data_IF_881813561438
#
_entry.id   IF_881813561438
#
_cell.length_a   1.000
_cell.length_b   1.000
_cell.length_c   1.000
_cell.angle_alpha   90.00
_cell.angle_beta   90.00
_cell.angle_gamma   90.00
#
_symmetry.space_group_name_H-M   'P 1'
#
loop_
_entity.id
_entity.type
_entity.pdbx_description
1 polymer ?
#
# COMPACT_ATOMS: atom_id res chain seq x y z
N UNK A 1 0.45 2.59 19.84
CA UNK A 1 -0.83 2.59 18.79
C UNK A 1 -1.65 3.03 18.43
N UNK A 2 -1.73 3.53 17.54
CA UNK A 2 -3.43 4.38 17.62
C UNK A 2 -4.62 3.53 17.24
N UNK A 3 -5.42 3.75 17.76
CA UNK A 3 -7.02 3.22 17.52
C UNK A 3 -7.36 2.96 16.03
N UNK A 4 -7.22 4.12 15.46
CA UNK A 4 -7.86 4.03 13.92
C UNK A 4 -7.28 3.07 12.85
N UNK A 5 -6.02 2.61 13.15
CA UNK A 5 -5.40 1.63 12.19
C UNK A 5 -6.19 0.07 12.18
N UNK A 6 -6.61 -0.09 13.55
CA UNK A 6 -7.29 -1.39 14.33
C UNK A 6 -8.30 -1.77 13.26
N UNK A 7 -9.02 -0.51 12.70
CA UNK A 7 -10.28 -0.67 12.04
C UNK A 7 -9.92 -1.17 10.53
N UNK A 8 -9.03 -0.70 9.91
CA UNK A 8 -8.20 -1.06 8.52
C UNK A 8 -7.49 -3.02 8.89
N UNK A 9 -7.24 -3.01 9.73
CA UNK A 9 -6.53 -4.61 10.27
C UNK A 9 -7.79 -5.18 10.31
N UNK A 10 -8.98 -4.73 10.96
CA UNK A 10 -10.56 -5.76 11.28
C UNK A 10 -10.77 -5.84 9.52
N UNK A 11 -10.92 -4.84 8.68
CA UNK A 11 -11.24 -5.31 7.68
C UNK A 11 -10.30 -6.28 6.97
N UNK A 12 -9.17 -6.71 6.88
CA UNK A 12 -8.04 -7.98 6.81
C UNK A 12 -8.69 -8.40 7.26
N UNK A 13 -8.89 -8.98 8.45
CA UNK A 13 -9.65 -10.36 9.35
C UNK A 13 -10.66 -10.69 8.27
N UNK A 14 -11.63 -9.92 7.60
CA UNK A 14 -13.12 -10.30 7.42
C UNK A 14 -12.79 -10.91 5.91
N UNK A 15 -11.94 -10.89 4.95
CA UNK A 15 -11.52 -11.20 3.83
C UNK A 15 -10.68 -12.75 4.28
N UNK A 16 -10.28 -12.86 5.18
CA UNK A 16 -8.64 -13.75 5.55
C UNK A 16 -9.27 -15.23 4.23
N UNK A 17 -10.20 -15.40 4.06
CA UNK A 17 -10.83 -16.91 3.78
C UNK A 17 -10.16 -16.85 1.84
N UNK A 18 -10.36 -15.85 1.78
CA UNK A 18 -10.81 -15.51 -0.19
C UNK A 18 -9.13 -15.89 -0.45
N UNK A 19 -9.03 -17.01 -1.26
CA UNK A 19 -8.05 -17.38 -1.91
C UNK A 19 -7.67 -16.28 -3.20
N UNK A 20 -6.75 -15.59 -3.37
CA UNK A 20 -5.89 -14.96 -4.40
C UNK A 20 -6.24 -15.50 -5.60
N UNK A 21 -6.19 -16.53 -6.10
CA UNK A 21 -6.68 -17.27 -6.99
C UNK A 21 -7.29 -16.88 -8.19
N UNK A 22 -8.63 -16.92 -7.41
CA UNK A 22 -9.66 -16.63 -7.65
C UNK A 22 -9.72 -15.05 -8.45
N UNK A 23 -9.19 -13.99 -8.46
CA UNK A 23 -8.56 -12.95 -9.35
C UNK A 23 -7.54 -13.06 -10.38
N UNK A 24 -7.06 -14.18 -10.27
CA UNK A 24 -5.83 -14.28 -11.16
C UNK A 24 -4.31 -12.96 -11.03
N UNK A 25 -3.49 -13.26 -11.43
CA UNK A 25 -2.30 -12.59 -11.31
C UNK A 25 -2.12 -11.33 -12.26
N UNK A 26 -3.03 -11.46 -13.47
CA UNK A 26 -2.64 -10.51 -14.35
C UNK A 26 -3.83 -9.34 -14.19
N UNK A 27 -5.39 -9.42 -13.52
CA UNK A 27 -6.72 -8.83 -13.19
C UNK A 27 -5.60 -7.21 -12.75
N UNK A 28 -5.04 -6.93 -12.17
CA UNK A 28 -4.72 -5.54 -11.64
C UNK A 28 -3.85 -4.70 -12.94
N UNK A 29 -3.03 -5.81 -13.53
CA UNK A 29 -2.35 -4.66 -14.91
C UNK A 29 -3.23 -4.47 -16.01
N UNK A 30 -4.34 -5.60 -16.22
CA UNK A 30 -5.09 -5.37 -17.19
C UNK A 30 -5.95 -4.49 -16.99
N UNK A 31 -6.52 -3.99 -15.90
CA UNK A 31 -7.31 -3.15 -15.10
C UNK A 31 -6.92 -1.54 -15.75
N UNK A 32 -5.19 -1.60 -15.48
CA UNK A 32 -5.28 -0.32 -15.44
C UNK A 32 -4.35 0.39 -16.68
N UNK A 33 -4.42 -1.02 -17.77
CA UNK A 33 -4.08 -0.62 -19.30
C UNK A 33 -5.58 -0.27 -19.32
N UNK A 34 -6.71 -0.80 -19.48
CA UNK A 34 -8.41 -0.70 -20.07
C UNK A 34 -8.19 0.75 -19.18
N UNK A 35 -7.88 1.31 -17.65
CA UNK A 35 -8.53 2.80 -17.47
C UNK A 35 -7.57 3.40 -16.71
N UNK A 36 -6.55 3.83 -17.88
CA UNK A 36 -5.70 4.44 -18.22
C UNK A 36 -5.45 5.77 -17.10
N UNK A 37 -6.62 6.11 -17.05
CA UNK A 37 -7.03 7.53 -16.14
C UNK A 37 -6.98 7.52 -14.90
N UNK A 38 -6.94 6.08 -14.28
CA UNK A 38 -7.27 5.95 -12.48
C UNK A 38 -5.83 5.26 -12.30
N UNK A 39 -4.61 5.90 -13.00
CA UNK A 39 -3.15 5.36 -12.43
C UNK A 39 -3.05 6.59 -11.54
N UNK A 40 -2.66 5.71 -10.41
CA UNK A 40 -2.34 7.15 -9.25
C UNK A 40 -1.09 6.99 -9.48
N UNK A 41 -1.22 8.58 -9.02
CA UNK A 41 0.38 9.64 -9.25
C UNK A 41 1.02 8.75 -8.93
N UNK A 42 2.63 9.38 -8.64
CA UNK A 42 3.90 8.82 -7.59
C UNK A 42 3.41 9.92 -6.33
N UNK A 43 3.64 8.98 -5.59
CA UNK A 43 3.81 10.09 -4.08
C UNK A 43 4.54 11.07 -4.15
N UNK A 44 3.81 12.25 -3.84
CA UNK A 44 5.04 13.85 -4.00
C UNK A 44 6.14 13.76 -2.51
N UNK A 45 5.41 12.74 -1.38
CA UNK A 45 6.41 12.79 -0.59
C UNK A 45 7.09 11.53 -0.20
N UNK A 46 7.85 11.09 -0.12
CA UNK A 46 8.87 9.91 0.15
C UNK A 46 9.36 9.95 1.57
N UNK A 47 9.17 8.73 2.63
CA UNK A 47 9.44 8.51 4.13
C UNK A 47 11.24 9.04 4.14
N UNK A 48 10.86 10.07 5.27
CA UNK A 48 12.26 10.49 5.03
C UNK A 48 12.48 10.05 7.13
N UNK A 49 13.44 8.83 6.86
CA UNK A 49 13.54 8.91 8.39
C UNK A 49 14.34 9.30 9.19
N UNK A 50 14.04 9.55 10.56
CA UNK A 50 14.19 10.66 11.45
C UNK A 50 14.05 9.50 13.18
N UNK A 51 15.14 10.14 13.69
CA UNK A 51 15.21 9.60 14.98
C UNK A 51 15.68 11.15 16.01
N UNK A 52 14.82 11.39 16.82
CA UNK A 52 15.36 13.08 17.71
C UNK A 52 14.94 13.80 16.59
N UNK A 53 14.24 14.04 15.57
CA UNK A 53 14.13 15.09 14.64
C UNK A 53 15.35 15.24 13.38
N UNK A 54 15.85 14.20 13.73
CA UNK A 54 17.34 14.30 13.02
C UNK A 54 17.83 13.20 11.77
N UNK A 55 17.90 13.63 10.80
CA UNK A 55 17.98 12.64 9.63
C UNK A 55 18.49 11.49 9.48
N UNK A 56 18.57 10.59 9.00
CA UNK A 56 19.40 9.28 9.13
C UNK A 56 20.04 9.43 8.10
N UNK A 57 21.43 9.18 8.40
CA UNK A 57 22.45 9.20 7.40
C UNK A 57 22.79 8.31 6.71
N UNK A 58 22.52 8.17 5.25
CA UNK A 58 23.35 6.49 4.61
C UNK A 58 24.50 6.43 4.30
N UNK A 59 24.97 5.36 5.49
CA UNK A 59 26.43 4.51 4.90
C UNK A 59 26.56 4.32 3.40
N UNK A 60 27.29 4.55 2.72
CA UNK A 60 27.38 4.59 1.05
C UNK A 60 28.20 3.04 1.39
#
# INVERSE_FOLDING_TARGET
MREEECFLFSLMVIFADIDGAYFGTTFPHLFLMAHGNVKPQKPSQSYVPKIFGFKVHKKQ
#
